data_IF_901644419217
#
_entry.id   IF_901644419217
#
_cell.length_a   1.000
_cell.length_b   1.000
_cell.length_c   1.000
_cell.angle_alpha   90.00
_cell.angle_beta   90.00
_cell.angle_gamma   90.00
#
_symmetry.space_group_name_H-M   'P 1'
#
loop_
_entity.id
_entity.type
_entity.pdbx_description
1 polymer ?
#
# COMPACT_ATOMS: atom_id res chain seq x y z
N UNK A 1 -32.04 8.94 -30.04
CA UNK A 1 -31.91 9.97 -28.85
C UNK A 1 -32.12 9.67 -27.83
N UNK A 2 -33.77 10.25 -27.23
CA UNK A 2 -34.50 9.44 -25.74
C UNK A 2 -34.03 8.00 -25.47
N UNK A 3 -34.25 7.22 -25.96
CA UNK A 3 -33.76 5.72 -25.88
C UNK A 3 -32.14 5.27 -25.71
N UNK A 4 -31.44 5.80 -26.49
CA UNK A 4 -29.86 6.40 -25.71
C UNK A 4 -29.44 6.51 -24.68
N UNK A 5 -30.00 7.42 -23.76
CA UNK A 5 -30.08 8.42 -22.59
C UNK A 5 -30.81 7.74 -21.38
N UNK A 6 -31.93 7.02 -21.76
CA UNK A 6 -32.33 6.09 -20.95
C UNK A 6 -31.34 4.81 -20.50
N UNK A 7 -30.60 4.30 -21.89
CA UNK A 7 -30.37 2.92 -21.71
C UNK A 7 -28.75 3.46 -20.89
N UNK A 8 -28.30 4.46 -21.30
CA UNK A 8 -26.90 4.86 -20.30
C UNK A 8 -27.12 5.74 -18.88
N UNK A 9 -28.56 5.98 -18.52
CA UNK A 9 -28.78 6.33 -17.41
C UNK A 9 -28.98 4.81 -16.27
N UNK A 10 -29.76 3.82 -17.36
CA UNK A 10 -29.73 2.95 -16.72
C UNK A 10 -27.95 2.07 -16.50
N UNK A 11 -27.42 2.25 -17.28
CA UNK A 11 -26.10 1.71 -17.25
C UNK A 11 -25.23 2.28 -16.15
N UNK A 12 -25.72 3.69 -15.89
CA UNK A 12 -24.65 4.55 -15.10
C UNK A 12 -25.38 4.20 -13.64
N UNK A 13 -26.82 3.77 -13.44
CA UNK A 13 -27.23 3.10 -11.98
C UNK A 13 -26.96 1.68 -11.66
N UNK A 14 -26.74 1.04 -13.02
CA UNK A 14 -26.61 0.06 -12.75
C UNK A 14 -25.00 -0.29 -12.22
N UNK A 15 -23.82 0.65 -12.90
CA UNK A 15 -22.48 0.63 -12.03
C UNK A 15 -22.84 1.21 -11.16
N UNK A 16 -23.60 1.98 -10.32
CA UNK A 16 -23.69 2.61 -8.86
C UNK A 16 -24.15 1.56 -8.05
N UNK A 17 -24.76 -0.01 -8.41
CA UNK A 17 -25.64 -0.52 -7.78
C UNK A 17 -24.43 -1.90 -8.08
N UNK A 18 -23.84 -1.89 -8.82
CA UNK A 18 -22.39 -2.88 -9.01
C UNK A 18 -21.66 -2.64 -7.74
N UNK A 19 -21.24 -1.56 -7.56
CA UNK A 19 -20.34 -0.28 -7.01
C UNK A 19 -20.85 -0.92 -5.42
N UNK A 20 -22.38 -1.14 -4.68
CA UNK A 20 -22.73 -1.65 -4.08
C UNK A 20 -22.68 -3.32 -3.67
N UNK A 21 -22.96 -3.79 -4.96
CA UNK A 21 -21.91 -5.51 -4.83
C UNK A 21 -20.53 -6.03 -4.76
N UNK A 22 -19.84 -4.75 -5.15
CA UNK A 22 -18.62 -4.63 -5.34
C UNK A 22 -18.63 -4.51 -3.69
N UNK A 23 -19.01 -3.45 -2.42
CA UNK A 23 -18.83 -3.50 -1.49
C UNK A 23 -19.37 -4.71 -0.63
N UNK A 24 -19.67 -5.77 -1.06
CA UNK A 24 -20.21 -6.68 -0.42
C UNK A 24 -19.45 -7.90 -0.53
N UNK A 25 -18.64 -8.04 -0.97
CA UNK A 25 -17.38 -9.09 -1.66
C UNK A 25 -16.04 -8.01 -1.00
N UNK A 26 -15.16 -9.42 0.08
CA UNK A 26 -14.50 -8.43 0.80
C UNK A 26 -13.33 -9.67 0.55
N UNK A 27 -12.75 -10.11 -0.23
CA UNK A 27 -11.71 -10.70 -1.07
C UNK A 27 -11.58 -11.10 -2.79
N UNK A 28 -10.53 -10.29 -2.66
CA UNK A 28 -10.01 -10.47 -4.79
C UNK A 28 -10.04 -11.63 -5.12
N UNK A 29 -9.94 -12.85 -4.00
CA UNK A 29 -9.93 -14.52 -4.89
C UNK A 29 -10.97 -14.76 -4.47
N UNK A 30 -12.52 -14.02 -4.69
CA UNK A 30 -13.71 -14.06 -4.53
C UNK A 30 -14.33 -13.78 -5.99
N UNK A 31 -13.33 -13.15 -6.64
CA UNK A 31 -13.39 -12.62 -8.78
C UNK A 31 -13.25 -14.51 -9.51
N UNK A 32 -14.52 -14.57 -9.56
CA UNK A 32 -14.10 -15.74 -10.79
C UNK A 32 -14.17 -14.54 -12.13
N UNK A 33 -13.51 -14.93 -13.50
CA UNK A 33 -13.16 -14.00 -14.80
C UNK A 33 -14.58 -14.41 -15.10
N UNK A 34 -15.26 -14.97 -15.24
CA UNK A 34 -16.72 -15.50 -15.96
C UNK A 34 -17.68 -14.90 -15.92
N UNK A 35 -17.55 -14.00 -14.60
CA UNK A 35 -19.38 -13.30 -14.08
C UNK A 35 -18.82 -12.13 -14.47
N UNK A 36 -18.41 -12.15 -15.09
CA UNK A 36 -18.05 -10.36 -15.59
C UNK A 36 -18.17 -10.44 -17.28
N UNK A 37 -18.53 -11.15 -17.83
CA UNK A 37 -17.86 -11.19 -19.14
C UNK A 37 -19.65 -10.52 -20.34
N UNK A 38 -20.98 -10.83 -19.80
CA UNK A 38 -21.81 -10.61 -20.70
C UNK A 38 -22.34 -9.21 -20.89
N UNK A 39 -22.04 -8.17 -19.40
CA UNK A 39 -22.90 -6.98 -19.78
C UNK A 39 -21.53 -5.99 -19.64
N UNK A 40 -19.97 -6.68 -19.46
CA UNK A 40 -19.08 -5.88 -19.97
C UNK A 40 -18.92 -5.61 -21.44
N UNK A 41 -19.01 -6.84 -22.26
CA UNK A 41 -19.16 -6.68 -23.33
C UNK A 41 -19.73 -5.95 -24.21
N UNK A 42 -21.14 -5.89 -23.58
CA UNK A 42 -22.06 -5.03 -24.23
C UNK A 42 -21.60 -3.55 -23.91
N UNK A 43 -21.06 -2.97 -22.77
CA UNK A 43 -20.60 -2.05 -22.43
C UNK A 43 -19.54 -1.69 -23.33
N UNK A 44 -18.84 -2.52 -23.54
CA UNK A 44 -17.75 -1.95 -24.09
C UNK A 44 -18.01 -1.64 -26.49
N UNK A 45 -18.91 -2.71 -26.57
CA UNK A 45 -19.79 -2.46 -27.94
C UNK A 45 -20.21 -1.57 -27.64
N UNK A 46 -21.07 -0.92 -27.04
CA UNK A 46 -21.81 0.64 -26.99
C UNK A 46 -21.11 1.69 -27.00
N UNK A 47 -19.71 1.66 -26.18
CA UNK A 47 -19.12 2.83 -26.06
C UNK A 47 -17.97 2.86 -27.44
N UNK A 48 -17.57 1.87 -27.42
CA UNK A 48 -17.11 1.85 -29.55
C UNK A 48 -17.54 1.88 -30.53
N UNK A 49 -19.11 1.54 -30.47
CA UNK A 49 -19.71 1.47 -31.41
C UNK A 49 -20.36 3.03 -31.66
N UNK A 50 -20.33 3.57 -30.37
CA UNK A 50 -21.09 4.87 -30.68
C UNK A 50 -20.01 6.01 -30.33
N UNK A 51 -18.73 5.68 -30.14
CA UNK A 51 -17.67 6.92 -29.67
C UNK A 51 -18.35 8.32 -28.60
N UNK A 52 -19.25 7.53 -27.67
CA UNK A 52 -19.41 8.17 -26.49
C UNK A 52 -18.57 8.64 -25.57
N UNK A 53 -18.68 9.89 -25.83
CA UNK A 53 -17.52 10.40 -24.42
C UNK A 53 -17.54 9.70 -23.25
N UNK A 54 -16.37 9.22 -22.70
CA UNK A 54 -16.30 8.78 -21.45
C UNK A 54 -16.74 10.10 -20.36
N UNK A 55 -17.53 10.12 -19.20
CA UNK A 55 -17.39 10.73 -18.17
C UNK A 55 -16.30 11.13 -17.61
N UNK A 56 -15.93 12.43 -17.87
CA UNK A 56 -14.84 12.84 -17.00
C UNK A 56 -14.56 12.50 -15.46
N UNK A 57 -14.11 12.07 -15.02
CA UNK A 57 -13.83 11.66 -13.47
C UNK A 57 -14.12 13.17 -13.02
N UNK A 58 -15.60 13.45 -12.06
CA UNK A 58 -15.60 14.03 -11.17
C UNK A 58 -14.97 14.88 -10.33
N UNK A 59 -13.44 13.81 -9.98
CA UNK A 59 -12.85 14.07 -8.66
C UNK A 59 -11.62 13.53 -8.92
N UNK A 60 -10.18 14.08 -8.67
CA UNK A 60 -9.45 13.67 -8.54
C UNK A 60 -8.85 12.46 -7.57
N UNK A 61 -7.52 11.72 -8.25
CA UNK A 61 -7.60 10.21 -7.78
C UNK A 61 -7.05 10.02 -6.91
N UNK A 62 -6.77 8.87 -5.43
CA UNK A 62 -5.52 9.03 -4.21
C UNK A 62 -5.67 7.51 -4.31
N UNK A 63 -4.69 6.72 -4.24
CA UNK A 63 -4.06 5.43 -4.13
C UNK A 63 -3.41 5.43 -2.42
N UNK A 64 -3.83 4.63 -1.66
CA UNK A 64 -3.87 4.31 -0.26
C UNK A 64 -3.29 3.04 -0.07
N UNK A 65 -2.21 2.45 0.03
CA UNK A 65 -1.61 1.18 0.42
C UNK A 65 -1.30 1.02 2.09
N UNK A 66 -2.08 0.52 2.08
CA UNK A 66 -2.36 -0.22 3.51
C UNK A 66 -1.74 -1.23 4.57
N UNK A 67 -1.06 -1.75 5.63
CA UNK A 67 -0.55 -2.91 5.59
C UNK A 67 -0.04 -3.26 6.90
N UNK A 68 0.49 -4.15 7.95
CA UNK A 68 1.39 -3.70 8.47
C UNK A 68 2.83 -4.11 8.20
N UNK A 69 3.72 -3.27 9.29
CA UNK A 69 5.27 -3.25 8.86
C UNK A 69 5.64 -4.59 8.04
N UNK A 70 6.53 -4.47 7.46
CA UNK A 70 7.04 -5.92 6.83
C UNK A 70 6.53 -6.30 5.32
N UNK A 71 4.93 -6.24 5.44
CA UNK A 71 4.24 -6.53 4.03
C UNK A 71 4.50 -6.27 2.75
N UNK A 72 5.59 -5.49 2.34
CA UNK A 72 6.29 -4.34 1.14
C UNK A 72 5.15 -3.67 0.63
N UNK A 73 4.75 -2.70 1.11
CA UNK A 73 3.82 -1.68 1.39
C UNK A 73 4.56 -0.33 0.00
N UNK A 74 5.70 -0.47 0.84
CA UNK A 74 6.76 0.50 -0.14
C UNK A 74 6.79 -0.17 -1.61
N UNK A 75 7.50 -1.52 -1.53
CA UNK A 75 7.68 -1.90 -2.99
C UNK A 75 6.54 -2.03 -3.72
N UNK A 76 5.44 -2.40 -3.10
CA UNK A 76 4.04 -1.95 -3.97
C UNK A 76 3.26 -0.57 -4.65
N UNK A 77 3.98 0.43 -3.79
CA UNK A 77 3.72 2.17 -4.26
C UNK A 77 4.46 2.21 -4.83
N UNK A 78 6.02 1.68 -4.75
CA UNK A 78 6.92 2.13 -6.12
C UNK A 78 6.35 1.48 -7.46
N UNK A 79 6.13 0.30 -7.51
CA UNK A 79 5.88 -0.28 -8.68
C UNK A 79 4.68 -0.07 -9.61
N UNK A 80 3.58 0.87 -8.65
CA UNK A 80 2.26 1.26 -9.12
C UNK A 80 2.83 2.24 -9.21
N UNK A 81 3.72 3.51 -8.90
CA UNK A 81 3.95 4.92 -9.09
C UNK A 81 4.60 4.91 -10.56
N UNK A 82 5.55 3.79 -10.56
CA UNK A 82 6.50 3.52 -12.10
C UNK A 82 5.41 3.23 -13.29
N UNK A 83 4.35 2.76 -12.75
CA UNK A 83 3.15 2.10 -13.45
C UNK A 83 2.59 3.27 -14.03
N UNK A 84 1.92 4.14 -12.95
CA UNK A 84 0.65 5.19 -13.28
C UNK A 84 1.77 6.52 -13.15
N UNK A 85 2.81 6.54 -13.09
CA UNK A 85 3.27 8.26 -13.24
C UNK A 85 2.91 8.48 -11.98
N UNK A 86 2.86 8.44 -10.82
CA UNK A 86 2.86 8.44 -9.41
C UNK A 86 3.96 9.13 -8.47
N UNK A 87 3.44 9.53 -8.14
CA UNK A 87 4.74 9.93 -6.44
C UNK A 87 4.11 8.84 -5.17
N UNK A 88 5.23 9.25 -4.39
CA UNK A 88 4.82 8.68 -2.70
C UNK A 88 4.96 9.57 -1.66
N UNK A 89 3.51 9.67 -1.55
CA UNK A 89 3.53 10.15 0.32
C UNK A 89 3.72 9.28 1.05
N UNK A 90 4.66 9.32 1.83
CA UNK A 90 4.94 8.66 3.28
C UNK A 90 3.80 8.57 4.16
N UNK A 91 3.33 7.65 4.63
CA UNK A 91 2.32 8.41 5.68
C UNK A 91 2.83 6.99 7.20
N UNK A 92 4.58 6.98 7.23
CA UNK A 92 4.80 6.23 8.73
C UNK A 92 5.50 7.38 9.46
N UNK A 93 5.14 6.98 10.92
CA UNK A 93 5.43 8.61 11.70
C UNK A 93 6.89 8.63 12.09
N UNK A 94 7.91 7.48 12.30
CA UNK A 94 8.73 7.26 12.04
C UNK A 94 9.78 7.50 10.67
N UNK A 95 9.08 7.66 9.50
CA UNK A 95 9.93 7.71 8.42
C UNK A 95 9.83 8.91 8.04
N UNK A 96 8.84 9.90 8.76
CA UNK A 96 9.22 11.43 8.53
C UNK A 96 10.54 11.50 9.03
N UNK A 97 11.52 11.88 9.81
CA UNK A 97 12.20 12.07 10.46
C UNK A 97 13.79 11.97 9.67
N UNK A 98 14.68 12.85 9.56
CA UNK A 98 15.72 12.51 9.32
C UNK A 98 17.01 11.78 10.00
N UNK A 99 17.65 11.27 9.66
CA UNK A 99 18.28 10.18 9.98
C UNK A 99 17.46 8.46 10.24
N UNK A 100 18.38 8.07 10.81
CA UNK A 100 18.00 6.27 11.34
C UNK A 100 17.90 6.06 10.02
N UNK A 101 18.43 5.99 8.98
CA UNK A 101 17.45 4.74 8.06
C UNK A 101 17.30 3.58 7.73
N UNK A 102 18.41 2.66 8.77
CA UNK A 102 18.23 1.18 8.86
C UNK A 102 17.13 0.97 10.07
N UNK A 103 17.04 1.76 11.12
CA UNK A 103 16.42 1.05 11.83
C UNK A 103 14.77 1.80 11.91
N UNK A 104 14.72 3.07 11.08
CA UNK A 104 12.88 3.16 10.57
C UNK A 104 12.97 2.29 9.04
N UNK A 105 13.67 1.61 8.78
CA UNK A 105 13.27 0.96 7.55
C UNK A 105 13.06 1.88 6.38
N UNK A 106 13.38 2.78 6.35
CA UNK A 106 13.63 3.69 5.04
C UNK A 106 13.78 2.97 3.75
N UNK A 107 13.30 3.12 2.61
CA UNK A 107 13.79 3.09 1.55
C UNK A 107 14.46 3.68 0.84
N UNK A 108 15.41 2.97 0.54
CA UNK A 108 16.68 3.55 -0.32
C UNK A 108 16.57 4.01 -1.58
N UNK A 109 17.48 4.89 -1.99
CA UNK A 109 17.56 5.40 -3.25
C UNK A 109 17.58 5.06 -4.59
N UNK A 110 18.24 3.46 -4.39
CA UNK A 110 18.16 2.70 -5.47
C UNK A 110 16.62 1.74 -5.38
N UNK A 111 16.24 1.43 -3.97
CA UNK A 111 15.16 1.02 -4.45
C UNK A 111 13.89 1.98 -5.00
N UNK A 112 13.86 2.76 -4.38
CA UNK A 112 13.12 4.07 -5.26
C UNK A 112 13.02 4.44 -6.39
N UNK A 113 13.74 3.61 -7.73
CA UNK A 113 13.91 3.52 -8.89
C UNK A 113 13.27 4.78 -9.38
N UNK A 114 13.93 5.76 -8.84
CA UNK A 114 13.99 7.10 -9.48
C UNK A 114 12.25 7.63 -9.24
N UNK A 115 11.20 6.81 -8.34
CA UNK A 115 10.45 7.55 -7.79
C UNK A 115 10.42 8.67 -6.78
N UNK A 116 9.28 9.66 -7.20
CA UNK A 116 9.80 10.77 -6.30
C UNK A 116 9.02 9.77 -4.60
N UNK A 117 9.47 10.46 -3.59
CA UNK A 117 8.97 9.89 -2.17
C UNK A 117 9.04 11.00 -1.20
N UNK A 118 7.66 11.41 -0.71
CA UNK A 118 7.93 12.77 -0.37
C UNK A 118 7.49 12.55 1.21
N UNK A 119 7.84 13.51 2.24
CA UNK A 119 7.31 13.58 3.36
C UNK A 119 8.55 11.89 4.52
N UNK A 120 9.47 11.87 3.55
CA UNK A 120 10.48 10.77 4.05
C UNK A 120 11.83 11.04 3.98
N UNK A 121 12.19 11.31 5.76
CA UNK A 121 13.47 11.54 5.77
C UNK A 121 13.56 13.25 5.63
N UNK A 122 12.81 14.13 5.70
CA UNK A 122 12.78 15.66 5.54
C UNK A 122 12.45 16.15 7.18
N UNK A 123 12.13 15.70 7.94
CA UNK A 123 12.17 16.77 9.44
C UNK A 123 12.83 16.27 10.36
N UNK A 124 13.23 17.28 10.93
CA UNK A 124 13.99 17.51 12.10
C UNK A 124 13.74 16.40 13.15
N UNK A 125 14.96 15.57 13.78
CA UNK A 125 14.92 14.24 14.88
C UNK A 125 13.77 14.89 15.89
N UNK A 126 13.81 15.77 16.34
CA UNK A 126 13.23 16.53 17.42
C UNK A 126 11.77 17.23 17.21
N UNK A 127 11.84 17.55 16.12
CA UNK A 127 10.14 17.84 15.34
C UNK A 127 9.32 17.17 16.03
N UNK A 128 7.98 17.96 16.51
CA UNK A 128 6.20 17.51 16.79
C UNK A 128 5.81 17.69 15.51
N UNK A 129 5.54 16.08 15.23
CA UNK A 129 4.43 16.02 13.75
C UNK A 129 3.43 15.14 14.11
N UNK A 130 2.26 15.81 14.59
CA UNK A 130 0.70 15.70 14.77
C UNK A 130 0.52 14.93 13.78
N UNK A 131 -0.54 13.87 13.56
CA UNK A 131 -2.06 13.43 12.38
C UNK A 131 -2.66 14.51 11.97
N UNK A 132 -2.79 15.86 12.74
CA UNK A 132 -3.43 16.80 11.88
C UNK A 132 -1.94 17.61 11.17
N UNK A 133 -1.07 17.80 11.09
CA UNK A 133 0.35 18.31 10.44
C UNK A 133 0.47 17.53 8.96
N UNK A 134 0.10 15.92 9.45
CA UNK A 134 0.67 15.41 8.31
C UNK A 134 -0.84 15.28 7.71
N UNK A 135 -2.07 15.14 7.32
CA UNK A 135 -3.18 15.90 7.09
C UNK A 135 -2.92 16.86 6.30
N UNK A 136 -2.70 17.78 6.72
CA UNK A 136 -2.35 19.29 5.93
C UNK A 136 -0.86 19.46 5.43
N UNK A 137 -0.12 18.45 5.45
CA UNK A 137 0.96 18.25 4.11
C UNK A 137 0.41 17.84 3.25
N UNK A 138 -0.18 16.12 4.00
CA UNK A 138 -0.29 15.62 2.27
C UNK A 138 -1.00 15.65 1.44
N UNK A 139 -2.52 16.68 2.34
CA UNK A 139 -3.62 17.37 1.14
C UNK A 139 -2.65 18.03 0.60
N UNK A 140 -1.87 19.01 1.06
CA UNK A 140 -0.79 19.81 0.20
C UNK A 140 -0.35 19.28 -0.97
N UNK A 141 0.51 18.17 -0.97
CA UNK A 141 1.02 17.43 -1.06
C UNK A 141 0.21 16.98 -2.46
N UNK A 142 -0.78 16.01 -2.04
CA UNK A 142 -2.01 15.46 -2.95
C UNK A 142 -2.36 16.36 -4.07
N UNK A 143 -2.53 17.58 -4.08
CA UNK A 143 -3.10 18.77 -4.68
C UNK A 143 -2.25 19.39 -5.55
N UNK A 144 -1.04 19.13 -5.03
CA UNK A 144 0.38 19.30 -5.99
C UNK A 144 0.48 18.57 -6.68
N UNK A 145 0.82 16.85 -6.23
CA UNK A 145 1.26 15.97 -7.16
C UNK A 145 -0.12 15.61 -8.58
N UNK A 146 -0.97 16.41 -8.22
CA UNK A 146 -2.69 16.14 -9.53
C UNK A 146 -2.45 17.52 -9.99
N UNK A 147 -2.13 18.75 -9.58
CA UNK A 147 -1.89 20.05 -10.31
C UNK A 147 -0.86 19.52 -11.55
N UNK A 148 0.16 18.55 -11.23
CA UNK A 148 0.82 18.25 -12.36
C UNK A 148 0.78 17.05 -13.23
N UNK A 149 -0.80 16.36 -13.08
CA UNK A 149 -1.03 15.42 -13.45
C UNK A 149 -1.04 14.17 -13.33
N UNK A 150 -0.11 14.14 -12.48
CA UNK A 150 0.26 12.53 -11.38
C UNK A 150 -0.22 11.99 -10.80
N UNK A 151 -0.34 10.78 -9.96
CA UNK A 151 -1.24 9.85 -9.38
C UNK A 151 -0.99 10.18 -7.90
N UNK A 152 -1.28 10.61 -6.83
CA UNK A 152 -0.70 10.86 -4.99
C UNK A 152 -0.78 9.18 -4.59
N UNK A 153 0.25 8.97 -3.92
CA UNK A 153 0.07 7.03 -3.72
C UNK A 153 0.47 7.49 -1.89
N UNK A 154 0.15 7.25 -1.66
CA UNK A 154 -0.04 7.70 0.19
C UNK A 154 0.27 5.74 0.75
N UNK A 155 1.39 6.03 1.03
CA UNK A 155 1.60 4.13 1.28
C UNK A 155 2.46 4.67 2.97
N UNK A 156 2.32 3.89 4.33
CA UNK A 156 2.75 3.46 5.49
C UNK A 156 2.15 3.03 6.54
N UNK A 157 2.49 2.77 7.51
CA UNK A 157 2.35 2.43 8.59
C UNK A 157 1.62 2.60 9.48
N UNK A 158 1.58 3.74 9.58
CA UNK A 158 0.63 4.66 10.47
C UNK A 158 -0.72 5.10 10.63
N UNK A 159 -1.60 4.14 10.50
CA UNK A 159 -3.10 4.15 10.41
C UNK A 159 -3.91 5.40 11.59
N UNK A 160 -3.04 5.85 12.22
CA UNK A 160 -3.80 6.87 12.76
C UNK A 160 -3.48 8.47 11.92
N UNK A 161 -2.47 8.41 11.05
CA UNK A 161 -2.20 9.06 10.04
C UNK A 161 -3.10 8.96 8.82
N UNK A 162 -3.13 7.89 8.21
CA UNK A 162 -4.30 7.58 7.23
C UNK A 162 -6.10 8.31 7.62
N UNK A 163 -6.30 7.89 8.93
CA UNK A 163 -7.41 8.17 9.96
C UNK A 163 -7.69 9.71 9.26
N UNK A 164 -6.20 10.30 9.79
CA UNK A 164 -6.48 11.88 10.29
C UNK A 164 -7.02 12.47 8.78
N UNK A 165 -6.02 11.83 7.95
CA UNK A 165 -6.26 12.02 6.79
C UNK A 165 -7.53 11.67 5.53
N UNK A 166 -7.88 11.00 5.59
CA UNK A 166 -9.05 10.69 5.15
C UNK A 166 -10.62 11.04 5.58
N UNK A 167 -10.94 11.00 7.09
CA UNK A 167 -11.80 10.93 8.30
C UNK A 167 -11.59 12.83 8.86
N UNK A 168 -10.83 13.18 9.05
CA UNK A 168 -10.45 14.36 9.59
C UNK A 168 -10.79 15.78 9.10
N UNK A 169 -11.54 16.83 9.70
CA UNK A 169 -11.97 17.86 8.49
C UNK A 169 -13.16 17.88 8.30
N UNK A 170 -13.84 16.95 8.90
CA UNK A 170 -15.28 16.62 8.21
C UNK A 170 -14.99 15.46 7.06
N UNK A 171 -14.16 14.86 6.71
CA UNK A 171 -13.69 14.24 5.41
C UNK A 171 -13.48 14.85 4.01
N UNK A 172 -13.26 16.40 4.70
CA UNK A 172 -12.55 16.91 3.46
C UNK A 172 -11.82 16.86 2.55
N UNK A 173 -10.97 15.90 2.81
CA UNK A 173 -10.31 15.07 1.69
C UNK A 173 -10.80 14.41 1.02
N UNK A 174 -11.54 13.20 1.42
CA UNK A 174 -12.55 12.59 0.46
C UNK A 174 -13.52 12.84 -0.22
N UNK A 175 -14.23 14.42 0.08
CA UNK A 175 -14.73 15.17 -0.94
C UNK A 175 -14.28 15.59 -1.82
N UNK A 176 -12.90 15.55 -1.59
CA UNK A 176 -12.12 16.23 -2.96
C UNK A 176 -11.35 15.56 -3.42
N UNK A 177 -11.18 13.94 -3.25
CA UNK A 177 -10.75 12.82 -3.78
C UNK A 177 -11.81 11.74 -3.91
N UNK A 178 -11.36 10.97 -4.96
CA UNK A 178 -12.02 9.94 -5.08
C UNK A 178 -10.78 8.67 -4.71
N UNK A 179 -10.94 7.65 -3.38
CA UNK A 179 -9.89 7.18 -2.42
C UNK A 179 -10.13 5.66 -3.15
N UNK A 180 -8.68 5.37 -3.25
CA UNK A 180 -8.77 3.67 -3.59
C UNK A 180 -7.56 3.28 -2.31
N UNK A 181 -8.26 2.36 -1.83
CA UNK A 181 -7.26 1.49 -0.69
C UNK A 181 -7.06 -0.02 -0.86
N UNK A 182 -6.17 0.21 -0.82
CA UNK A 182 -5.30 -1.51 -1.38
C UNK A 182 -4.43 -1.84 0.23
N UNK A 183 -4.82 -3.10 0.92
CA UNK A 183 -4.54 -3.44 1.85
C UNK A 183 -2.98 -4.87 1.86
N UNK A 184 -1.96 -4.70 1.97
CA UNK A 184 -0.97 -5.38 1.95
C UNK A 184 -1.35 -6.82 3.25
N UNK A 185 -1.65 -7.49 2.89
CA UNK A 185 -2.15 -8.71 3.85
C UNK A 185 -0.54 -9.75 4.26
N UNK A 186 -0.52 -10.67 5.02
CA UNK A 186 0.23 -11.38 5.54
C UNK A 186 -0.27 -12.60 6.35
N UNK A 187 -0.11 -13.44 6.64
CA UNK A 187 -0.25 -14.58 7.76
C UNK A 187 0.80 -14.14 8.90
N UNK A 188 0.05 -14.16 10.07
CA UNK A 188 0.55 -13.64 11.36
C UNK A 188 1.96 -14.70 11.90
N UNK A 189 1.99 -15.76 11.36
CA UNK A 189 3.46 -16.49 11.68
C UNK A 189 4.52 -16.01 10.72
N UNK A 190 3.68 -15.98 9.14
CA UNK A 190 4.50 -15.66 8.40
C UNK A 190 5.46 -14.54 8.49
N UNK A 191 4.58 -13.37 8.66
CA UNK A 191 4.84 -12.31 8.97
C UNK A 191 5.83 -12.04 10.56
N UNK A 192 6.02 -12.81 11.39
CA UNK A 192 6.43 -12.87 12.71
C UNK A 192 7.63 -13.01 12.14
N UNK A 193 7.67 -14.51 12.01
CA UNK A 193 9.42 -15.13 11.58
C UNK A 193 10.30 -14.08 10.44
N UNK A 194 9.58 -13.18 9.51
CA UNK A 194 10.01 -12.24 8.53
C UNK A 194 10.42 -11.33 9.08
N UNK A 195 9.93 -10.75 10.04
CA UNK A 195 10.09 -8.98 10.76
C UNK A 195 11.88 -9.70 11.83
N UNK A 196 11.21 -10.92 12.85
CA UNK A 196 12.37 -11.05 13.31
C UNK A 196 13.30 -11.15 12.30
N UNK A 197 13.41 -11.94 11.32
CA UNK A 197 14.64 -12.01 10.89
C UNK A 197 15.76 -10.22 9.87
N UNK A 198 13.99 -9.80 9.60
CA UNK A 198 14.39 -8.33 9.43
C UNK A 198 15.57 -7.67 10.34
N UNK A 199 14.97 -8.09 11.82
CA UNK A 199 15.88 -7.32 12.48
C UNK A 199 17.26 -7.46 12.61
N UNK A 200 17.51 -8.81 12.38
CA UNK A 200 19.03 -9.10 12.28
C UNK A 200 19.56 -9.01 10.98
N UNK A 201 18.98 -8.72 9.51
CA UNK A 201 19.96 -8.21 8.68
C UNK A 201 20.09 -6.94 9.01
N UNK A 202 18.91 -6.04 9.47
CA UNK A 202 18.99 -4.49 10.30
C UNK A 202 20.24 -4.58 11.19
N UNK A 203 20.88 -5.80 11.93
CA UNK A 203 21.89 -5.37 13.04
C UNK A 203 23.04 -5.37 11.94
N UNK A 204 23.15 -6.25 10.75
CA UNK A 204 24.10 -6.06 9.76
C UNK A 204 24.41 -5.27 9.19
N UNK A 205 23.17 -4.80 8.75
CA UNK A 205 23.38 -3.01 8.28
C UNK A 205 23.77 -1.89 9.08
N UNK A 206 23.95 -1.85 10.46
CA UNK A 206 24.42 -0.89 11.41
C UNK A 206 23.20 -0.50 11.89
N UNK A 207 22.52 -1.04 11.93
CA UNK A 207 21.11 -0.52 13.12
C UNK A 207 21.59 -0.39 14.94
N UNK A 208 22.44 -0.87 15.10
CA UNK A 208 23.11 -0.48 16.86
C UNK A 208 24.21 0.65 16.27
N UNK A 209 24.75 0.75 15.09
CA UNK A 209 25.56 1.71 14.99
C UNK A 209 25.23 2.99 14.87
N UNK A 210 23.45 2.94 14.29
CA UNK A 210 22.95 4.39 14.49
C UNK A 210 22.42 4.44 15.93
N UNK A 211 21.56 3.42 16.68
CA UNK A 211 21.22 3.65 17.89
C UNK A 211 22.47 4.65 18.72
N UNK A 212 23.38 3.72 18.27
CA UNK A 212 24.36 4.48 19.48
C UNK A 212 24.74 5.96 18.87
N UNK A 213 25.08 6.29 17.59
CA UNK A 213 25.24 7.71 17.17
C UNK A 213 23.83 8.76 17.45
N UNK A 214 22.48 8.15 17.90
CA UNK A 214 21.86 9.39 18.37
C UNK A 214 21.58 9.07 19.23
N UNK A 215 22.41 8.04 20.42
CA UNK A 215 22.23 7.99 22.08
C UNK A 215 22.87 9.25 22.28
N UNK A 216 22.01 9.25 23.55
CA UNK A 216 22.14 10.65 24.06
C UNK A 216 21.27 10.23 25.88
N UNK A 217 21.96 9.96 26.71
CA UNK A 217 21.39 9.36 28.08
C UNK A 217 20.40 10.90 28.71
N UNK A 218 20.73 11.99 28.62
CA UNK A 218 19.77 13.00 28.90
C UNK A 218 18.47 13.53 27.95
N UNK A 219 18.90 12.76 26.73
CA UNK A 219 17.35 13.33 25.98
C UNK A 219 15.83 12.98 26.10
N UNK A 220 15.22 13.44 25.85
CA UNK A 220 13.33 13.00 25.95
C UNK A 220 13.10 12.02 25.08
N UNK A 221 13.01 10.48 25.33
CA UNK A 221 12.91 9.72 24.24
C UNK A 221 11.19 9.05 24.16
N UNK A 222 10.17 10.10 24.84
CA UNK A 222 9.20 9.86 24.79
C UNK A 222 8.65 11.31 23.33
N UNK A 223 9.39 11.79 22.75
CA UNK A 223 9.46 12.61 21.51
C UNK A 223 10.02 12.17 20.11
N UNK A 224 9.77 12.69 18.92
CA UNK A 224 10.54 12.81 17.55
C UNK A 224 10.85 11.60 17.46
N UNK A 225 11.76 11.52 16.47
CA UNK A 225 13.10 10.19 16.22
C UNK A 225 12.68 8.69 17.34
N UNK A 226 13.37 8.97 18.18
CA UNK A 226 13.70 8.45 19.58
C UNK A 226 12.30 7.73 19.98
N UNK A 227 11.32 8.19 19.68
CA UNK A 227 10.42 6.30 19.95
C UNK A 227 10.38 5.32 19.05
N UNK A 228 11.21 5.43 18.36
CA UNK A 228 11.42 4.55 16.95
C UNK A 228 11.77 3.11 17.55
N UNK A 229 11.28 1.80 17.29
CA UNK A 229 11.41 0.62 17.82
C UNK A 229 12.75 0.31 17.66
N UNK A 230 13.75 -0.20 18.48
CA UNK A 230 15.41 0.32 18.38
C UNK A 230 15.85 1.17 18.87
N UNK A 231 15.45 2.43 19.64
CA UNK A 231 15.99 3.02 19.96
C UNK A 231 15.86 2.69 21.50
N UNK A 232 14.74 2.71 21.94
CA UNK A 232 14.99 2.59 24.02
C UNK A 232 14.89 1.49 24.21
N UNK A 233 14.97 0.33 22.93
CA UNK A 233 15.93 -1.16 23.82
C UNK A 233 16.85 -1.02 23.80
N UNK A 234 18.00 -0.12 23.07
CA UNK A 234 18.96 -0.22 23.14
C UNK A 234 19.36 0.54 24.39
N UNK A 235 19.02 1.40 24.96
CA UNK A 235 19.45 2.63 25.88
C UNK A 235 20.02 1.66 27.58
N UNK A 236 19.76 0.06 27.75
CA UNK A 236 20.08 -0.41 28.93
C UNK A 236 21.70 -1.03 28.07
N UNK A 237 21.86 -1.10 26.93
CA UNK A 237 22.84 -1.89 26.50
C UNK A 237 24.08 -0.46 26.59
N UNK A 238 23.55 0.92 25.75
CA UNK A 238 24.29 1.92 25.55
C UNK A 238 24.97 2.19 26.51
N UNK A 239 24.53 2.61 27.63
CA UNK A 239 24.81 3.18 29.19
C UNK A 239 25.83 2.19 29.70
N UNK A 240 25.94 0.88 29.45
CA UNK A 240 26.87 0.13 29.89
C UNK A 240 28.12 -0.35 29.19
N UNK A 241 27.70 -0.43 27.71
CA UNK A 241 28.72 -0.73 26.42
C UNK A 241 30.08 -0.48 27.00
N UNK A 242 30.44 0.81 27.63
CA UNK A 242 31.72 1.08 27.63
C UNK A 242 32.58 0.92 29.33
N UNK A 243 31.78 0.16 30.28
CA UNK A 243 31.91 -0.80 31.45
C UNK A 243 31.72 -1.61 31.28
N UNK A 244 30.84 -2.47 30.90
CA UNK A 244 30.53 -3.84 30.77
C UNK A 244 31.52 -4.75 30.31
N UNK A 245 31.79 -5.67 30.85
CA UNK A 245 32.77 -7.17 30.33
C UNK A 245 32.30 -7.52 29.29
N UNK A 246 33.42 -8.16 28.60
CA UNK A 246 32.75 -8.97 27.13
C UNK A 246 31.51 -9.85 27.15
N UNK A 247 31.48 -10.55 28.25
CA UNK A 247 30.28 -10.99 28.22
C UNK A 247 29.16 -10.74 28.77
N UNK A 248 29.28 -10.10 29.46
CA UNK A 248 28.07 -9.04 29.97
C UNK A 248 27.30 -8.13 28.67
N UNK A 249 28.55 -7.48 28.07
CA UNK A 249 28.46 -6.74 27.24
C UNK A 249 27.37 -7.29 25.94
N UNK A 250 28.15 -8.69 25.55
CA UNK A 250 27.08 -9.23 24.52
C UNK A 250 25.85 -10.35 25.17
N UNK A 251 25.97 -9.99 25.97
CA UNK A 251 24.49 -10.56 27.21
C UNK A 251 23.27 -9.55 26.96
N UNK A 252 23.67 -8.42 26.88
CA UNK A 252 22.95 -7.19 27.27
C UNK A 252 22.28 -6.65 26.08
N UNK A 253 23.56 -6.84 24.95
CA UNK A 253 23.47 -6.38 23.52
C UNK A 253 21.63 -7.58 22.75
N UNK A 254 22.41 -8.78 23.14
CA UNK A 254 21.31 -9.64 22.82
C UNK A 254 19.79 -9.29 23.31
N UNK A 255 19.60 -9.54 24.99
CA UNK A 255 18.85 -8.93 25.27
C UNK A 255 17.81 -7.76 24.88
N UNK A 256 18.97 -7.18 24.35
CA UNK A 256 18.34 -5.42 23.50
C UNK A 256 17.54 -5.84 22.52
N UNK A 257 18.40 -6.88 21.47
CA UNK A 257 17.69 -7.08 19.67
C UNK A 257 16.65 -7.84 19.73
N UNK A 258 16.39 -8.64 21.20
CA UNK A 258 15.66 -9.84 21.38
C UNK A 258 13.96 -8.91 21.74
N UNK A 259 13.97 -7.66 22.60
CA UNK A 259 13.32 -7.11 23.12
C UNK A 259 13.01 -6.17 21.70
N UNK A 260 13.90 -5.68 20.66
CA UNK A 260 13.54 -4.90 19.33
C UNK A 260 12.52 -5.68 18.55
N UNK A 261 12.72 -7.33 18.31
CA UNK A 261 12.18 -8.03 17.62
C UNK A 261 10.93 -8.78 18.25
N UNK A 262 10.21 -8.61 19.62
CA UNK A 262 9.23 -9.18 20.17
C UNK A 262 8.48 -7.48 20.11
N UNK A 263 9.00 -6.45 20.39
CA UNK A 263 8.15 -5.24 19.72
C UNK A 263 7.66 -4.68 18.86
N UNK A 264 8.36 -5.39 17.42
CA UNK A 264 8.48 -5.11 16.30
C UNK A 264 7.50 -6.07 15.80
N UNK A 265 7.47 -7.78 16.27
CA UNK A 265 6.10 -8.50 16.30
C UNK A 265 4.59 -7.71 16.87
N UNK A 266 4.77 -7.35 18.19
CA UNK A 266 3.76 -6.71 18.79
C UNK A 266 3.02 -5.52 18.08
N UNK A 267 4.21 -4.47 17.16
CA UNK A 267 3.84 -3.62 16.03
C UNK A 267 3.13 -3.90 15.34
N UNK A 268 3.33 -5.01 14.66
CA UNK A 268 2.39 -5.96 13.11
C UNK A 268 1.30 -6.27 13.23
N UNK A 269 1.04 -7.01 14.41
CA UNK A 269 -0.29 -7.67 15.23
C UNK A 269 -1.54 -5.75 15.65
N UNK A 270 -0.87 -5.51 16.31
CA UNK A 270 -1.25 -4.02 16.53
C UNK A 270 -2.31 -3.30 15.40
N UNK A 271 -1.13 -3.28 14.21
CA UNK A 271 -1.74 -2.11 13.36
C UNK A 271 -2.86 -3.61 12.66
N UNK A 272 -2.12 -4.54 12.38
CA UNK A 272 -3.10 -5.64 11.92
C UNK A 272 -4.51 -5.52 12.31
N UNK A 273 -4.71 -5.60 13.79
CA UNK A 273 -5.86 -5.25 14.62
C UNK A 273 -6.22 -4.22 13.87
N UNK A 274 -5.70 -2.65 13.50
CA UNK A 274 -6.42 -1.35 13.37
C UNK A 274 -6.56 -1.43 12.21
N UNK A 275 -6.15 -2.16 11.07
CA UNK A 275 -6.58 -2.31 9.88
C UNK A 275 -8.21 -3.05 9.97
N UNK A 276 -8.20 -4.16 10.36
CA UNK A 276 -9.65 -4.74 10.81
C UNK A 276 -10.47 -4.25 10.82
N UNK A 277 -10.41 -3.31 11.67
CA UNK A 277 -11.60 -2.34 11.71
C UNK A 277 -11.72 -0.94 10.92
N UNK A 278 -10.75 -0.62 10.27
CA UNK A 278 -10.86 -0.31 8.94
C UNK A 278 -11.84 -1.14 8.11
N UNK A 279 -11.51 -2.40 7.72
CA UNK A 279 -12.23 -3.11 6.98
C UNK A 279 -13.74 -3.51 7.24
N UNK A 280 -13.70 -3.33 8.66
CA UNK A 280 -15.41 -3.27 9.21
C UNK A 280 -16.10 -2.30 9.06
N UNK A 281 -15.71 -1.37 9.12
CA UNK A 281 -15.85 0.54 8.29
C UNK A 281 -17.10 -0.01 6.97
N UNK A 282 -18.17 0.29 6.52
CA UNK A 282 -18.20 -0.16 5.01
C UNK A 282 -17.87 1.88 4.76
N UNK A 283 -17.18 2.68 5.24
CA UNK A 283 -16.67 3.90 4.65
C UNK A 283 -15.47 3.55 4.41
N UNK A 284 -14.87 2.50 4.48
CA UNK A 284 -13.52 2.22 3.89
C UNK A 284 -13.40 1.27 2.62
N UNK A 285 -13.32 1.47 1.37
CA UNK A 285 -14.10 0.29 0.34
C UNK A 285 -12.47 -0.14 0.46
N UNK A 286 -11.82 -1.51 1.24
CA UNK A 286 -10.42 -2.04 1.77
C UNK A 286 -10.22 -3.07 0.11
N UNK A 287 -9.32 -2.91 -0.31
CA UNK A 287 -9.04 -4.39 -1.38
C UNK A 287 -7.87 -5.39 -0.51
N UNK A 288 -7.93 -6.32 -0.47
CA UNK A 288 -7.32 -7.44 0.47
C UNK A 288 -6.39 -7.54 -0.65
N UNK A 289 -5.07 -7.98 -0.73
CA UNK A 289 -3.92 -8.44 -1.31
C UNK A 289 -3.28 -9.13 -0.79
N UNK A 290 -3.39 -10.60 -0.39
CA UNK A 290 -2.68 -11.64 0.01
C UNK A 290 -1.37 -11.72 -0.44
N UNK A 291 -0.06 -11.43 0.52
CA UNK A 291 1.14 -10.82 0.19
C UNK A 291 1.63 -12.70 0.84
N UNK A 292 1.23 -13.41 1.65
CA UNK A 292 1.51 -14.63 2.05
C UNK A 292 2.71 -15.38 1.41
N UNK A 293 2.61 -16.06 0.09
CA UNK A 293 3.32 -16.97 -0.68
C UNK A 293 4.36 -15.99 -0.93
N UNK A 294 4.67 -14.71 -1.14
CA UNK A 294 5.71 -13.60 -1.81
C UNK A 294 6.41 -13.88 -0.54
N UNK A 295 5.61 -13.50 0.95
CA UNK A 295 6.69 -13.61 2.15
C UNK A 295 7.62 -15.36 2.00
N UNK A 296 6.62 -16.39 2.07
CA UNK A 296 7.02 -17.61 2.15
C UNK A 296 8.13 -17.54 1.25
N UNK A 297 8.07 -17.30 -0.13
CA UNK A 297 8.92 -17.78 -1.05
C UNK A 297 10.52 -16.62 -1.21
N UNK A 298 10.43 -15.33 -0.20
CA UNK A 298 10.77 -14.24 -0.33
C UNK A 298 12.65 -14.73 -0.47
N UNK A 299 12.84 -15.86 -0.49
CA UNK A 299 14.55 -16.07 -0.26
C UNK A 299 14.73 -17.00 -1.52
N UNK A 300 13.35 -17.54 -2.50
CA UNK A 300 12.98 -18.20 -3.63
C UNK A 300 14.18 -17.02 -4.60
N UNK A 301 14.54 -18.00 -5.60
CA UNK A 301 14.99 -16.82 -6.98
C UNK A 301 14.19 -16.69 -7.69
N UNK A 302 13.02 -17.22 -7.27
CA UNK A 302 11.38 -16.83 -8.20
C UNK A 302 10.82 -15.92 -7.24
N UNK A 303 11.73 -15.32 -6.08
CA UNK A 303 10.59 -15.01 -5.35
C UNK A 303 10.23 -13.03 -5.95
N UNK A 304 11.06 -12.90 -6.92
CA UNK A 304 10.56 -11.63 -7.89
C UNK A 304 8.78 -12.04 -8.85
N UNK A 305 9.04 -13.43 -9.25
CA UNK A 305 8.21 -13.37 -9.93
C UNK A 305 6.66 -13.68 -9.48
N UNK A 306 7.21 -14.44 -8.15
CA UNK A 306 5.77 -14.87 -7.54
C UNK A 306 5.47 -13.44 -6.96
N UNK A 307 5.73 -12.49 -6.38
CA UNK A 307 5.42 -10.97 -6.04
C UNK A 307 4.76 -10.30 -6.93
N UNK A 308 5.45 -10.35 -8.17
CA UNK A 308 4.96 -9.87 -9.60
C UNK A 308 3.72 -10.28 -9.92
N UNK A 309 3.40 -11.73 -9.95
CA UNK A 309 1.90 -12.73 -10.04
C UNK A 309 0.68 -12.30 -9.39
N UNK A 310 1.23 -12.19 -7.54
CA UNK A 310 0.30 -12.38 -6.99
C UNK A 310 -0.13 -11.46 -6.04
N UNK A 311 0.94 -10.31 -6.00
CA UNK A 311 0.63 -8.89 -5.30
C UNK A 311 0.36 -7.97 -6.53
N UNK A 312 1.69 -7.82 -7.18
CA UNK A 312 1.86 -6.60 -8.12
C UNK A 312 1.14 -6.41 -9.64
N UNK A 313 0.17 -7.44 -9.77
CA UNK A 313 -0.44 -7.59 -11.34
C UNK A 313 -1.27 -7.41 -10.54
N UNK A 314 -2.82 -8.11 -9.53
CA UNK A 314 -4.20 -7.75 -9.26
C UNK A 314 -4.04 -6.32 -8.43
N UNK A 315 -3.11 -6.17 -8.08
CA UNK A 315 -2.87 -4.35 -7.82
C UNK A 315 -3.12 -3.33 -8.77
N UNK A 316 -2.45 -3.76 -9.77
CA UNK A 316 -1.93 -3.33 -11.01
C UNK A 316 -3.07 -2.74 -12.02
N UNK A 317 -4.31 -4.15 -11.89
CA UNK A 317 -5.53 -4.27 -12.13
C UNK A 317 -6.64 -3.70 -11.41
N UNK A 318 -6.78 -3.68 -10.37
CA UNK A 318 -7.13 -2.76 -9.50
C UNK A 318 -7.35 -1.56 -9.96
N UNK A 319 -6.10 -1.11 -10.19
CA UNK A 319 -5.90 0.58 -10.19
C UNK A 319 -5.95 1.47 -11.68
N UNK A 320 -6.01 0.45 -12.59
CA UNK A 320 -6.19 0.39 -13.94
C UNK A 320 -8.00 0.76 -13.94
N UNK A 321 -8.51 0.04 -13.22
CA UNK A 321 -10.05 -0.11 -13.07
C UNK A 321 -10.24 1.22 -12.60
N UNK A 322 -9.50 1.87 -11.22
CA UNK A 322 -10.07 2.68 -10.61
C UNK A 322 -9.92 4.20 -11.55
N UNK A 323 -8.50 3.79 -11.87
CA UNK A 323 -7.79 5.03 -13.06
C UNK A 323 -8.24 5.26 -14.17
N UNK A 324 -8.61 4.21 -14.90
CA UNK A 324 -9.10 4.27 -16.55
C UNK A 324 -10.66 3.85 -16.42
N UNK A 325 -11.09 3.23 -15.99
CA UNK A 325 -12.27 2.73 -15.96
C UNK A 325 -12.71 1.58 -16.98
N UNK A 326 -11.63 1.70 -17.35
CA UNK A 326 -11.26 0.16 -18.72
C UNK A 326 -10.11 -0.66 -18.57
N UNK A 327 -10.31 -2.24 -18.03
CA UNK A 327 -9.41 -3.51 -18.33
C UNK A 327 -8.43 -3.15 -18.86
N UNK A 328 -7.41 -2.88 -18.76
CA UNK A 328 -6.23 -3.07 -20.25
C UNK A 328 -5.45 -4.28 -19.83
N UNK A 329 -6.20 -5.01 -20.22
CA UNK A 329 -5.50 -6.80 -20.59
C UNK A 329 -4.64 -6.60 -21.54
N UNK A 330 -3.35 -6.83 -21.29
CA UNK A 330 -2.35 -6.41 -22.14
C UNK A 330 -1.93 -7.54 -23.15
N UNK A 331 -1.89 -7.78 -24.12
CA UNK A 331 -1.42 -8.53 -25.18
C UNK A 331 -0.19 -8.94 -24.94
N UNK A 332 0.54 -10.54 -25.32
CA UNK A 332 1.93 -10.59 -25.47
C UNK A 332 2.14 -11.64 -24.18
N UNK A 333 2.27 -12.39 -23.17
CA UNK A 333 2.08 -13.43 -24.58
C UNK A 333 2.85 -14.36 -23.58
N UNK A 334 2.05 -15.86 -23.31
CA UNK A 334 3.10 -17.07 -22.94
C UNK A 334 2.32 -18.30 -22.18
N UNK A 335 1.62 -18.91 -22.90
CA UNK A 335 1.67 -20.29 -22.89
C UNK A 335 0.63 -20.86 -21.37
N UNK A 336 -0.92 -21.10 -21.49
CA UNK A 336 -1.38 -22.53 -20.94
C UNK A 336 -2.68 -23.01 -22.19
N UNK A 337 -2.84 -24.06 -22.37
CA UNK A 337 -3.31 -24.87 -23.60
C UNK A 337 -4.32 -24.86 -24.07
N UNK A 338 -4.95 -24.37 -24.68
CA UNK A 338 -6.69 -24.52 -25.09
C UNK A 338 -6.78 -25.91 -25.74
N UNK A 339 -8.00 -26.38 -24.92
CA UNK A 339 -8.76 -27.24 -25.62
C UNK A 339 -9.70 -26.64 -25.84
N UNK A 340 -10.63 -27.00 -26.70
CA UNK A 340 -10.70 -26.43 -28.08
C UNK A 340 -12.66 -26.69 -27.21
N UNK A 341 -13.54 -25.56 -28.51
CA UNK A 341 -15.03 -25.30 -28.42
C UNK A 341 -14.77 -23.96 -27.65
N UNK A 342 -15.06 -22.67 -28.51
CA UNK A 342 -16.36 -21.91 -28.10
C UNK A 342 -15.99 -20.43 -29.28
N UNK A 343 -16.27 -20.90 -30.56
CA UNK A 343 -16.24 -19.74 -31.82
C UNK A 343 -17.74 -20.15 -32.50
N UNK A 344 -18.95 -20.28 -32.02
CA UNK A 344 -19.93 -20.62 -32.26
C UNK A 344 -21.21 -19.73 -32.22
N UNK A 345 -20.80 -18.80 -31.57
CA UNK A 345 -22.15 -17.69 -31.15
C UNK A 345 -21.88 -16.72 -31.66
N UNK A 346 -21.11 -16.66 -32.55
CA UNK A 346 -21.03 -15.17 -34.00
C UNK A 346 -22.03 -15.09 -34.77
N UNK A 347 -22.22 -16.30 -35.06
CA UNK A 347 -22.82 -16.49 -36.63
C UNK A 347 -24.12 -16.31 -36.89
N UNK A 348 -25.24 -16.19 -35.86
CA UNK A 348 -26.00 -17.05 -36.22
C UNK A 348 -27.21 -15.55 -35.74
N UNK A 349 -26.71 -14.56 -35.53
CA UNK A 349 -27.75 -13.47 -35.51
C UNK A 349 -27.65 -12.30 -36.80
N UNK A 350 -27.30 -12.44 -37.59
CA UNK A 350 -27.34 -11.62 -39.18
C UNK A 350 -26.77 -11.84 -40.36
N UNK A 351 -28.14 -12.53 -40.62
CA UNK A 351 -28.96 -12.29 -42.08
C UNK A 351 -30.33 -12.94 -41.89
N UNK A 352 -31.38 -12.29 -41.82
CA UNK A 352 -32.03 -11.64 -43.28
C UNK A 352 -33.55 -11.26 -43.18
N UNK A 353 -33.95 -10.49 -43.31
CA UNK A 353 -35.26 -9.88 -43.57
C UNK A 353 -36.48 -10.61 -43.30
#
# INVERSE_FOLDING_TARGET
MASLVSLYKAVLVERSQMFGKFRQQKHLSDFAVDDYHPFFFLFRIIHSLYQLPRPLPTKPRAIFILGSSGTGKSKLAIGLALRFRGEVINSDKMQVYAGLEVITNKVTPKECAGVPHLLLGELHPEADFTATEFRRRATFLSDDITSRGRLPIIAGGSNSFIRELVEGDGAAFRLRYDCCFICVDVEQPDLDDFVGERVDQMVEQGLVDEARDLFNPAADYTKGIRRSIGVPEMDKYLRREASAREEERAALLAEALDEIKENTKRLTRVQRQKIRRFEADDSWPLFRVDVTEAVRRRRDEAAERVWLRTVEAPAIELVNWFVGGVMLVNRCGGAVAACGEEVAIIAAMGTTN
#
